data_IF_260447200318
#
_entry.id   IF_260447200318
#
_cell.length_a   1.000
_cell.length_b   1.000
_cell.length_c   1.000
_cell.angle_alpha   90.00
_cell.angle_beta   90.00
_cell.angle_gamma   90.00
#
_symmetry.space_group_name_H-M   'P 1'
#
loop_
_entity.id
_entity.type
_entity.pdbx_description
1 polymer ?
#
# COMPACT_ATOMS: atom_id res chain seq x y z
N UNK A 1 17.32 52.38 3.58
CA UNK A 1 18.94 52.22 5.05
C UNK A 1 20.05 51.48 4.18
N UNK A 2 20.83 52.65 4.02
CA UNK A 2 22.55 52.65 3.24
C UNK A 2 22.81 50.84 3.90
N UNK A 3 23.76 50.40 2.45
CA UNK A 3 24.97 49.55 2.92
C UNK A 3 25.61 49.73 3.41
N UNK A 4 26.29 50.95 3.70
CA UNK A 4 28.03 51.95 3.70
C UNK A 4 27.97 51.66 5.09
N UNK A 5 27.13 52.14 6.12
CA UNK A 5 27.13 51.81 7.54
C UNK A 5 27.20 50.40 7.88
N UNK A 6 27.64 49.31 7.23
CA UNK A 6 28.20 47.95 8.16
C UNK A 6 30.04 48.16 8.50
N UNK A 7 29.97 48.27 10.29
CA UNK A 7 31.14 47.86 10.78
C UNK A 7 32.07 46.76 10.34
N UNK A 8 33.32 46.52 9.63
CA UNK A 8 34.41 46.02 9.12
C UNK A 8 33.84 44.65 9.14
N UNK A 9 33.96 44.30 11.29
CA UNK A 9 33.46 43.22 11.18
C UNK A 9 32.44 42.17 11.16
N UNK A 10 30.95 42.92 10.63
CA UNK A 10 29.94 42.26 10.02
C UNK A 10 29.91 42.35 8.95
N UNK A 11 30.68 42.62 7.86
CA UNK A 11 31.34 42.15 6.66
C UNK A 11 31.87 41.35 6.42
N UNK A 12 33.14 41.03 7.34
CA UNK A 12 33.96 39.68 7.59
C UNK A 12 32.86 38.31 8.05
N UNK A 13 32.01 38.65 8.74
CA UNK A 13 30.87 38.04 9.28
C UNK A 13 30.37 37.47 7.96
N UNK A 14 29.77 38.37 7.44
CA UNK A 14 28.69 38.27 6.02
C UNK A 14 29.52 36.76 5.24
N UNK A 15 30.52 37.84 4.86
CA UNK A 15 31.89 36.80 3.61
C UNK A 15 32.44 35.44 4.92
N UNK A 16 32.09 35.26 5.87
CA UNK A 16 32.64 34.37 6.51
C UNK A 16 31.58 32.82 6.63
N UNK A 17 30.54 33.64 6.62
CA UNK A 17 29.04 32.81 6.97
C UNK A 17 28.91 32.52 5.19
N UNK A 18 29.60 32.64 4.04
CA UNK A 18 29.61 32.35 2.62
C UNK A 18 28.35 32.76 1.44
N UNK A 19 27.49 33.83 2.49
CA UNK A 19 26.65 34.96 1.87
C UNK A 19 27.01 35.85 0.81
N UNK A 20 28.02 36.03 0.65
CA UNK A 20 28.36 37.54 -0.52
C UNK A 20 29.40 36.75 -0.84
N UNK A 21 29.76 36.36 -2.12
CA UNK A 21 30.44 36.18 -3.42
C UNK A 21 31.55 37.33 -3.55
N UNK A 22 33.07 36.99 -4.03
CA UNK A 22 34.12 38.19 -4.28
C UNK A 22 33.63 39.58 -4.29
N UNK A 23 32.16 39.26 -5.44
CA UNK A 23 32.00 41.02 -6.19
C UNK A 23 30.94 41.52 -5.17
N UNK A 24 30.63 40.98 -4.12
CA UNK A 24 29.43 41.82 -3.05
C UNK A 24 28.41 41.64 -3.32
N UNK A 25 27.77 40.60 -4.08
CA UNK A 25 26.56 40.40 -4.31
C UNK A 25 26.35 39.44 -3.61
N UNK A 26 24.90 38.78 -2.95
CA UNK A 26 24.39 37.85 -2.44
C UNK A 26 24.59 36.61 -3.20
N UNK A 27 25.06 35.56 -2.59
CA UNK A 27 25.15 34.34 -3.02
C UNK A 27 23.68 33.74 -2.74
N UNK A 28 22.64 33.48 -3.55
CA UNK A 28 21.93 32.83 -3.64
C UNK A 28 22.26 31.58 -2.60
N UNK A 29 21.65 31.45 -1.59
CA UNK A 29 22.00 30.28 -0.51
C UNK A 29 21.34 29.09 -1.52
N UNK A 30 22.11 27.80 -1.48
CA UNK A 30 22.26 26.34 -1.98
C UNK A 30 20.77 26.05 -1.54
N UNK A 31 20.45 26.40 -2.42
CA UNK A 31 19.05 25.44 -1.97
C UNK A 31 19.07 23.82 -1.55
N UNK A 32 18.95 23.92 -0.56
CA UNK A 32 19.28 22.42 -0.09
C UNK A 32 18.06 21.97 -0.66
N UNK A 33 18.19 20.81 -1.66
CA UNK A 33 17.47 19.93 -2.07
C UNK A 33 16.91 18.96 -1.24
N UNK A 34 15.76 19.63 -0.57
CA UNK A 34 15.52 18.22 0.47
C UNK A 34 15.20 16.87 -0.50
N UNK A 35 16.26 15.83 0.84
CA UNK A 35 16.35 14.68 0.22
C UNK A 35 14.90 14.21 -0.16
N UNK A 36 14.54 14.05 -1.55
CA UNK A 36 13.19 12.87 -2.06
C UNK A 36 13.49 12.10 -1.35
N UNK A 37 12.16 11.65 0.25
CA UNK A 37 12.22 10.38 0.89
C UNK A 37 11.58 9.42 0.08
N UNK A 38 12.04 8.61 -0.56
CA UNK A 38 11.56 7.55 -1.23
C UNK A 38 11.60 6.04 -0.35
N UNK A 39 10.75 6.15 -0.34
CA UNK A 39 10.24 5.13 0.52
C UNK A 39 10.65 3.48 0.42
N UNK A 40 11.98 3.18 1.50
CA UNK A 40 12.55 2.18 0.79
C UNK A 40 11.49 0.85 0.76
N UNK A 41 11.65 -0.54 -0.07
CA UNK A 41 11.34 -1.78 -0.06
C UNK A 41 10.90 -2.35 1.23
N UNK A 42 11.75 -2.05 2.18
CA UNK A 42 12.06 -2.37 3.22
C UNK A 42 10.54 -1.89 4.14
N UNK A 43 10.81 -0.26 4.14
CA UNK A 43 9.90 0.06 4.65
C UNK A 43 8.36 0.05 4.29
N UNK A 44 7.99 0.02 3.13
CA UNK A 44 7.17 -0.45 2.59
C UNK A 44 6.25 -1.62 2.79
N UNK A 45 7.34 -2.73 2.90
CA UNK A 45 6.46 -4.25 3.39
C UNK A 45 6.28 -3.61 4.85
N UNK A 46 7.20 -2.74 5.67
CA UNK A 46 6.66 -2.52 7.15
C UNK A 46 5.27 -1.90 7.62
N UNK A 47 4.90 -0.67 6.15
CA UNK A 47 3.65 -0.27 6.46
C UNK A 47 2.70 -1.66 5.76
N UNK A 48 3.20 -2.00 4.75
CA UNK A 48 1.58 -3.06 4.66
C UNK A 48 1.70 -4.42 5.82
N UNK A 49 2.99 -4.66 6.41
CA UNK A 49 2.63 -5.47 7.77
C UNK A 49 1.53 -4.69 8.76
N UNK A 50 1.85 -3.29 9.12
CA UNK A 50 1.00 -2.48 9.84
C UNK A 50 -0.25 -2.44 9.28
N UNK A 51 -0.67 -2.53 8.23
CA UNK A 51 -1.92 -1.91 7.59
C UNK A 51 -2.80 -3.63 7.85
N UNK A 52 -2.08 -4.54 7.61
CA UNK A 52 -2.66 -5.93 7.55
C UNK A 52 -3.00 -6.07 8.53
N UNK A 53 -2.57 -5.90 9.88
CA UNK A 53 -3.06 -6.03 11.14
C UNK A 53 -4.28 -5.12 11.95
N UNK A 54 -4.32 -4.41 10.82
CA UNK A 54 -6.02 -3.59 11.11
C UNK A 54 -7.02 -4.22 10.41
N UNK A 55 -6.91 -5.65 9.25
CA UNK A 55 -7.65 -6.71 8.78
C UNK A 55 -8.24 -7.46 9.61
N UNK A 56 -9.68 -7.15 9.97
CA UNK A 56 -10.20 -8.29 10.84
C UNK A 56 -9.88 -9.67 10.27
N UNK A 57 -8.71 -10.51 10.82
CA UNK A 57 -8.84 -11.85 10.07
C UNK A 57 -9.81 -13.02 10.90
N UNK A 58 -10.59 -13.76 10.01
CA UNK A 58 -11.90 -14.10 10.97
C UNK A 58 -11.04 -15.17 11.44
N UNK A 59 -11.87 -16.10 12.47
CA UNK A 59 -11.56 -16.79 13.83
C UNK A 59 -12.00 -18.19 13.21
N UNK A 60 -10.62 -18.83 13.41
CA UNK A 60 -11.10 -20.21 13.11
C UNK A 60 -12.20 -21.53 13.17
N UNK A 61 -12.78 -21.16 14.33
CA UNK A 61 -14.14 -22.05 14.32
C UNK A 61 -15.33 -20.96 13.22
N UNK A 62 -14.79 -19.67 13.12
CA UNK A 62 -15.77 -19.04 12.10
C UNK A 62 -15.65 -19.64 10.39
N UNK A 63 -14.63 -19.85 10.58
CA UNK A 63 -13.89 -20.60 9.00
C UNK A 63 -14.29 -21.67 8.82
N UNK A 64 -14.64 -22.50 10.10
CA UNK A 64 -14.67 -23.98 10.07
C UNK A 64 -16.37 -23.80 9.77
N UNK A 65 -17.08 -22.96 10.16
CA UNK A 65 -18.66 -23.08 10.22
C UNK A 65 -19.26 -22.76 8.71
N UNK A 66 -18.09 -21.81 8.21
CA UNK A 66 -18.57 -21.25 7.00
C UNK A 66 -18.32 -22.62 5.86
N UNK A 67 -17.23 -23.31 6.28
CA UNK A 67 -16.80 -24.15 5.40
C UNK A 67 -17.70 -25.24 5.24
N UNK A 68 -18.68 -25.67 6.51
CA UNK A 68 -19.28 -26.81 6.41
C UNK A 68 -20.46 -26.39 5.87
N UNK A 69 -21.19 -24.95 5.59
CA UNK A 69 -22.08 -24.58 5.20
C UNK A 69 -22.15 -24.39 4.04
N UNK A 70 -21.07 -23.75 3.24
CA UNK A 70 -20.82 -24.03 1.95
C UNK A 70 -20.47 -25.74 1.50
N UNK A 71 -20.05 -26.32 2.08
CA UNK A 71 -19.80 -28.02 1.73
C UNK A 71 -21.04 -28.71 1.85
N UNK A 72 -22.04 -28.83 3.00
CA UNK A 72 -22.89 -29.12 2.87
C UNK A 72 -24.16 -28.41 1.85
N UNK A 73 -24.17 -27.77 1.48
CA UNK A 73 -25.10 -26.74 0.40
C UNK A 73 -24.48 -27.19 -1.11
N UNK A 74 -23.18 -27.94 -1.41
CA UNK A 74 -22.33 -28.37 -2.39
C UNK A 74 -23.09 -29.51 -2.50
N UNK A 75 -22.80 -30.47 -1.41
CA UNK A 75 -23.04 -31.50 -1.85
C UNK A 75 -24.64 -31.87 -2.05
N UNK A 76 -25.50 -30.94 -1.03
CA UNK A 76 -27.23 -31.21 -1.30
C UNK A 76 -27.24 -30.76 -3.15
N UNK A 77 -26.62 -29.61 -3.71
CA UNK A 77 -26.80 -29.79 -5.18
C UNK A 77 -26.46 -30.94 -5.83
N UNK A 78 -25.23 -30.96 -5.98
CA UNK A 78 -24.44 -32.03 -6.23
C UNK A 78 -25.45 -33.46 -6.30
N UNK A 79 -26.22 -34.35 -5.21
CA UNK A 79 -26.83 -35.10 -5.06
C UNK A 79 -28.02 -34.40 -6.07
N UNK A 80 -28.95 -33.42 -6.32
CA UNK A 80 -29.86 -33.08 -6.63
C UNK A 80 -29.93 -33.24 -8.51
N UNK A 81 -28.60 -32.29 -9.15
CA UNK A 81 -28.33 -32.20 -10.15
C UNK A 81 -28.05 -33.48 -10.60
N UNK A 82 -27.18 -34.76 -9.62
CA UNK A 82 -26.82 -36.35 -10.01
C UNK A 82 -28.06 -37.01 -10.13
N UNK A 83 -28.96 -36.84 -9.18
CA UNK A 83 -30.14 -37.35 -8.87
C UNK A 83 -31.08 -37.11 -10.52
N UNK A 84 -31.24 -35.86 -10.75
CA UNK A 84 -31.83 -35.52 -11.95
C UNK A 84 -31.37 -36.13 -12.88
N UNK A 85 -29.67 -36.01 -13.22
CA UNK A 85 -29.24 -36.88 -14.62
C UNK A 85 -29.29 -37.87 -14.86
N UNK A 86 -29.35 -39.02 -13.03
CA UNK A 86 -29.70 -40.23 -13.39
C UNK A 86 -31.33 -40.34 -13.51
N UNK A 87 -32.36 -39.63 -13.34
CA UNK A 87 -33.65 -39.83 -13.23
C UNK A 87 -34.21 -40.03 -14.72
N UNK A 88 -33.19 -38.73 -15.46
CA UNK A 88 -33.09 -38.28 -16.95
C UNK A 88 -33.08 -39.62 -17.79
N UNK A 89 -32.04 -39.66 -17.14
CA UNK A 89 -31.38 -41.00 -18.41
C UNK A 89 -32.39 -42.77 -18.38
N UNK A 90 -32.29 -42.96 -16.96
CA UNK A 90 -33.37 -44.09 -17.08
C UNK A 90 -34.40 -43.36 -17.74
N UNK A 91 -35.24 -42.54 -17.60
CA UNK A 91 -36.64 -42.48 -18.56
C UNK A 91 -35.60 -41.93 -19.88
N UNK A 92 -34.51 -41.71 -20.56
CA UNK A 92 -34.38 -41.60 -21.70
C UNK A 92 -34.19 -42.91 -22.31
N UNK A 93 -33.76 -43.88 -22.02
CA UNK A 93 -33.08 -45.31 -21.99
C UNK A 93 -34.75 -45.73 -22.16
N UNK A 94 -34.85 -45.86 -21.50
CA UNK A 94 -36.49 -46.32 -21.35
C UNK A 94 -37.48 -46.36 -22.88
N UNK A 95 -37.19 -44.46 -22.80
CA UNK A 95 -37.89 -44.32 -23.93
C UNK A 95 -37.19 -44.91 -25.92
N UNK A 96 -35.94 -44.82 -25.81
CA UNK A 96 -34.99 -45.29 -26.89
C UNK A 96 -35.46 -46.61 -27.20
N UNK A 97 -35.69 -47.94 -26.30
CA UNK A 97 -35.54 -49.12 -26.02
C UNK A 97 -37.34 -49.71 -26.44
#
# INVERSE_FOLDING_TARGET
MSLDDLNRQQKRMLKRQGALDEQGAPTKAPRQSAPTQRVGPVQYLREVREEMRKVAWPTRPEVVRYSIIVTATVLVFTAFVGGLDFGLQYVTDWFYL
#
